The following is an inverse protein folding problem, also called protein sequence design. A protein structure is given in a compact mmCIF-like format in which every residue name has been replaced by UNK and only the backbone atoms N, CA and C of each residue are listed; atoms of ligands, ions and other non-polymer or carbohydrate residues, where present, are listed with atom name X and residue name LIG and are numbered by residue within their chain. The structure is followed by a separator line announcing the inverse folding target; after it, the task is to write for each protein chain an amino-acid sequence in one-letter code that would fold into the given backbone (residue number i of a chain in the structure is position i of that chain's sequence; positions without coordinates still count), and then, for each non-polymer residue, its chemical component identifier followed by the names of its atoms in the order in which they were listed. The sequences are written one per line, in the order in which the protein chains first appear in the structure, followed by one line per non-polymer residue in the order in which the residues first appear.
data_IF_915790609318
#
_entry.id   IF_915790609318
#
_cell.length_a   1.000
_cell.length_b   1.000
_cell.length_c   1.000
_cell.angle_alpha   90.00
_cell.angle_beta   90.00
_cell.angle_gamma   90.00
#
_symmetry.space_group_name_H-M   'P 1'
#
loop_
_entity.id
_entity.type
_entity.pdbx_description
1 polymer ?
#
# COMPACT_ATOMS: atom_id res chain seq x y z
N UNK A 1 27.09 34.33 16.56
CA UNK A 1 28.73 33.73 16.10
C UNK A 1 28.66 32.39 16.83
N UNK A 2 27.63 31.56 17.12
CA UNK A 2 27.12 30.35 17.61
C UNK A 2 27.04 29.37 17.41
N UNK A 3 26.72 28.77 15.72
CA UNK A 3 26.76 28.21 14.88
C UNK A 3 27.97 27.21 14.65
N UNK A 4 28.95 27.53 15.12
CA UNK A 4 30.11 26.53 14.53
C UNK A 4 30.61 25.59 15.67
N UNK A 5 30.13 25.55 17.04
CA UNK A 5 30.02 24.79 18.19
C UNK A 5 29.25 23.64 18.57
N UNK A 6 27.73 23.96 17.59
CA UNK A 6 26.66 23.26 18.03
C UNK A 6 27.15 22.11 17.10
N UNK A 7 27.65 21.30 16.04
CA UNK A 7 28.21 20.73 15.59
C UNK A 7 29.33 20.20 16.57
N UNK A 8 30.79 20.46 17.00
CA UNK A 8 31.12 19.87 18.07
C UNK A 8 30.83 19.35 19.60
N UNK A 9 29.54 19.96 20.04
CA UNK A 9 28.80 19.58 20.94
C UNK A 9 28.38 18.30 20.63
N UNK A 10 27.84 18.11 19.52
CA UNK A 10 26.58 17.01 18.94
C UNK A 10 27.95 15.34 18.98
N UNK A 11 28.78 15.98 18.20
CA UNK A 11 30.25 14.68 18.08
C UNK A 11 30.32 14.45 19.84
N UNK A 12 30.45 15.14 20.77
CA UNK A 12 31.19 14.95 21.76
C UNK A 12 29.94 14.04 22.67
N UNK A 13 28.71 14.43 22.25
CA UNK A 13 27.70 13.69 22.92
C UNK A 13 27.34 11.97 22.39
N UNK A 14 27.27 11.98 21.07
CA UNK A 14 27.56 11.05 20.35
C UNK A 14 29.15 9.99 20.65
N UNK A 15 29.85 10.49 20.85
CA UNK A 15 31.23 9.59 21.38
C UNK A 15 30.76 9.05 22.90
N UNK A 16 30.29 9.82 23.35
CA UNK A 16 29.94 9.72 24.91
C UNK A 16 29.33 8.21 24.98
N UNK A 17 27.96 8.39 24.25
CA UNK A 17 27.14 7.33 23.85
C UNK A 17 27.66 6.58 23.49
N UNK A 18 28.59 6.14 22.02
CA UNK A 18 29.74 5.25 21.69
C UNK A 18 30.40 4.29 22.68
N UNK A 19 31.27 5.42 23.40
CA UNK A 19 32.08 4.74 24.60
C UNK A 19 31.28 4.08 25.25
N UNK A 20 29.55 4.11 26.06
CA UNK A 20 29.11 3.52 27.11
C UNK A 20 28.74 2.29 26.79
N UNK A 21 28.79 1.98 25.53
CA UNK A 21 28.40 0.75 24.86
C UNK A 21 29.79 -0.11 24.41
N UNK A 22 30.50 0.62 23.95
CA UNK A 22 32.09 -0.05 23.71
C UNK A 22 33.09 0.63 23.93
N UNK A 23 33.23 -0.09 25.47
CA UNK A 23 34.48 0.83 26.48
C UNK A 23 35.99 0.48 25.65
N UNK A 24 36.06 0.12 24.94
CA UNK A 24 37.50 -0.20 24.43
C UNK A 24 37.48 0.51 22.79
N UNK A 25 36.28 1.41 22.39
CA UNK A 25 36.59 1.98 20.94
C UNK A 25 37.40 2.72 20.88
N UNK A 26 37.55 3.23 19.52
CA UNK A 26 38.52 3.60 19.40
C UNK A 26 37.81 4.79 18.13
N UNK A 27 38.42 5.81 17.34
CA UNK A 27 38.07 6.78 16.73
C UNK A 27 37.75 6.35 14.98
N UNK A 28 38.31 5.09 14.63
CA UNK A 28 37.47 4.12 13.57
C UNK A 28 36.61 3.85 14.12
N UNK A 29 36.49 2.90 14.65
CA UNK A 29 34.97 2.37 15.54
C UNK A 29 33.97 3.09 15.70
N UNK A 30 34.33 4.66 16.72
CA UNK A 30 33.17 5.41 16.12
C UNK A 30 32.83 6.19 14.83
N UNK A 31 33.67 6.34 13.84
CA UNK A 31 33.52 6.65 12.45
C UNK A 31 32.86 5.61 11.84
N UNK A 32 32.56 4.64 11.76
CA UNK A 32 31.81 3.45 11.67
C UNK A 32 30.40 3.07 12.67
N UNK A 33 30.54 3.47 13.52
CA UNK A 33 29.55 3.64 14.53
C UNK A 33 28.79 4.93 13.74
N UNK A 34 29.08 6.32 14.06
CA UNK A 34 28.46 7.44 13.25
C UNK A 34 27.52 7.08 11.88
N UNK A 35 28.29 6.02 11.13
CA UNK A 35 28.11 5.87 9.52
C UNK A 35 26.80 5.10 9.97
N UNK A 36 26.65 4.08 10.93
CA UNK A 36 25.78 2.74 10.92
C UNK A 36 24.69 3.60 11.57
N UNK A 37 24.77 4.32 12.73
CA UNK A 37 23.61 4.91 13.88
C UNK A 37 22.93 6.16 12.61
N UNK A 38 23.17 6.95 11.58
CA UNK A 38 22.54 7.54 11.14
C UNK A 38 21.86 6.62 9.88
N UNK A 39 21.76 5.12 9.82
CA UNK A 39 20.67 4.16 9.01
C UNK A 39 19.44 4.20 10.39
N UNK A 40 18.01 4.67 9.74
CA UNK A 40 17.16 4.47 10.90
C UNK A 40 17.39 2.45 11.01
N UNK A 41 17.22 2.42 12.19
CA UNK A 41 16.98 0.66 12.85
C UNK A 41 15.81 -0.05 12.22
N UNK A 42 15.48 0.58 11.09
CA UNK A 42 14.14 0.08 10.50
C UNK A 42 14.37 -0.29 8.73
N UNK A 43 15.52 0.32 8.49
CA UNK A 43 15.80 -0.36 7.12
C UNK A 43 16.57 -1.63 7.21
N UNK A 44 15.44 -2.33 7.08
CA UNK A 44 15.94 -3.72 6.89
C UNK A 44 16.83 -4.48 5.26
N UNK A 45 17.93 -3.54 5.33
CA UNK A 45 19.08 -3.93 4.33
C UNK A 45 19.18 -5.43 4.91
N UNK A 46 18.98 -6.33 5.55
CA UNK A 46 19.02 -7.93 5.85
C UNK A 46 18.12 -8.45 5.07
N UNK A 47 16.63 -7.61 4.68
CA UNK A 47 15.75 -8.62 4.05
C UNK A 47 15.91 -7.83 2.42
N UNK A 48 16.15 -6.85 1.97
CA UNK A 48 16.63 -6.50 0.43
C UNK A 48 17.50 -7.30 0.52
N UNK A 49 19.12 -6.96 1.06
CA UNK A 49 19.90 -8.24 0.42
C UNK A 49 19.94 -9.49 0.39
N UNK A 50 19.06 -9.88 1.44
CA UNK A 50 18.26 -11.05 1.28
C UNK A 50 17.34 -11.59 -0.27
N UNK A 51 16.69 -10.89 -0.27
CA UNK A 51 15.85 -10.96 -1.66
C UNK A 51 17.06 -11.05 -3.20
N UNK A 52 17.79 -9.68 -2.68
CA UNK A 52 18.96 -9.52 -3.60
C UNK A 52 19.67 -11.26 -4.24
N UNK A 53 19.98 -11.75 -2.49
CA UNK A 53 21.11 -12.88 -2.01
C UNK A 53 20.03 -14.22 -3.02
N UNK A 54 19.01 -14.30 -2.57
CA UNK A 54 17.84 -15.65 -3.30
C UNK A 54 17.89 -15.14 -4.87
N UNK A 55 17.71 -13.73 -5.54
CA UNK A 55 17.85 -13.68 -7.08
C UNK A 55 19.09 -14.19 -7.32
N UNK A 56 19.98 -13.53 -6.79
CA UNK A 56 21.59 -14.16 -7.60
C UNK A 56 21.59 -15.84 -7.70
N UNK A 57 21.54 -16.14 -6.42
CA UNK A 57 21.24 -18.16 -6.41
C UNK A 57 20.37 -18.39 -7.04
N UNK A 58 19.21 -17.81 -7.42
CA UNK A 58 18.88 -18.69 -8.20
C UNK A 58 18.45 -18.50 -9.75
N UNK A 59 19.46 -17.00 -10.48
CA UNK A 59 20.29 -16.97 -11.71
C UNK A 59 21.18 -18.01 -11.66
N UNK A 60 22.02 -18.06 -10.70
CA UNK A 60 23.29 -19.44 -10.97
C UNK A 60 23.10 -20.66 -11.12
N UNK A 61 21.82 -21.34 -11.11
CA UNK A 61 21.44 -22.63 -10.94
C UNK A 61 20.47 -22.90 -12.40
N UNK A 62 20.94 -22.49 -13.51
CA UNK A 62 20.56 -22.89 -15.14
C UNK A 62 18.70 -22.69 -14.57
N UNK A 63 18.58 -22.03 -14.00
CA UNK A 63 17.14 -21.40 -13.72
C UNK A 63 16.78 -20.01 -14.73
N UNK A 64 15.42 -20.44 -15.21
CA UNK A 64 14.79 -19.07 -16.47
C UNK A 64 14.82 -18.18 -15.70
N UNK A 65 15.59 -17.08 -16.25
CA UNK A 65 15.89 -15.56 -15.55
C UNK A 65 14.62 -14.98 -14.99
N UNK A 66 13.52 -14.92 -15.76
CA UNK A 66 11.98 -14.99 -15.48
C UNK A 66 11.55 -15.17 -14.30
N UNK A 67 11.98 -16.67 -13.62
CA UNK A 67 11.55 -16.91 -12.62
C UNK A 67 11.76 -16.30 -11.48
N UNK A 68 13.08 -16.20 -11.06
CA UNK A 68 13.93 -15.08 -10.25
C UNK A 68 13.12 -13.99 -9.67
N UNK A 69 12.90 -13.12 -10.94
CA UNK A 69 12.13 -11.65 -11.13
C UNK A 69 10.65 -11.69 -11.05
N UNK A 70 9.98 -12.53 -11.46
CA UNK A 70 8.70 -13.25 -10.97
C UNK A 70 8.53 -12.95 -9.74
N UNK A 71 8.95 -14.19 -8.64
CA UNK A 71 9.45 -13.62 -7.28
C UNK A 71 9.38 -12.26 -6.79
N UNK A 72 10.52 -11.91 -6.93
CA UNK A 72 10.79 -10.42 -6.58
C UNK A 72 9.92 -9.66 -6.97
N UNK A 73 8.90 -9.66 -8.12
CA UNK A 73 8.21 -8.84 -7.99
C UNK A 73 6.99 -8.93 -7.19
N UNK A 74 6.51 -10.15 -7.45
CA UNK A 74 5.69 -10.24 -6.30
C UNK A 74 5.93 -10.04 -4.87
N UNK A 75 7.18 -10.12 -4.39
CA UNK A 75 7.27 -10.01 -2.76
C UNK A 75 7.29 -8.95 -2.79
N UNK A 76 7.54 -7.55 -3.57
CA UNK A 76 7.90 -6.02 -4.01
C UNK A 76 6.27 -5.43 -3.68
N UNK A 77 5.37 -6.62 -4.73
CA UNK A 77 4.13 -5.87 -4.83
C UNK A 77 3.08 -6.14 -3.57
N UNK A 78 3.78 -7.56 -2.58
CA UNK A 78 2.46 -7.71 -1.32
C UNK A 78 3.59 -6.96 -0.13
N UNK A 79 4.85 -6.29 -0.28
CA UNK A 79 5.28 -5.71 0.58
C UNK A 79 4.81 -4.10 0.52
N UNK A 80 4.57 -3.64 -0.81
CA UNK A 80 4.03 -2.32 -1.38
C UNK A 80 2.92 -1.97 -0.61
N UNK A 81 1.70 -3.15 -0.39
CA UNK A 81 0.52 -3.08 -0.22
C UNK A 81 0.26 -3.07 1.29
N UNK A 82 1.25 -3.81 2.14
CA UNK A 82 1.51 -3.76 3.73
C UNK A 82 1.50 -2.17 4.20
N UNK A 83 2.62 -1.79 3.58
CA UNK A 83 2.67 -0.40 3.96
C UNK A 83 1.69 0.57 3.53
N UNK A 84 1.21 0.51 2.47
CA UNK A 84 -0.15 1.15 2.22
C UNK A 84 -1.09 1.51 2.75
N UNK A 85 -1.44 -0.53 3.49
CA UNK A 85 -2.22 -0.58 5.04
C UNK A 85 -1.97 -0.29 5.51
N UNK A 86 -0.35 0.05 6.26
CA UNK A 86 -0.11 0.36 7.47
C UNK A 86 -0.41 2.40 7.49
N UNK A 87 0.22 2.86 6.42
CA UNK A 87 -0.04 4.49 6.63
C UNK A 87 -1.44 4.64 6.51
N UNK A 88 -2.32 4.04 5.72
CA UNK A 88 -3.81 4.17 5.92
C UNK A 88 -4.53 3.78 7.37
N UNK A 89 -3.87 3.02 8.22
CA UNK A 89 -4.72 2.77 9.28
C UNK A 89 -5.21 3.35 10.12
N UNK A 90 -4.47 4.86 10.63
CA UNK A 90 -4.48 5.61 11.76
C UNK A 90 -5.88 6.59 10.95
N UNK A 91 -4.94 7.41 9.97
CA UNK A 91 -5.56 8.36 9.08
C UNK A 91 -7.49 8.21 9.02
N UNK A 92 -7.87 6.47 8.28
CA UNK A 92 -8.93 5.92 7.82
C UNK A 92 -9.90 6.25 9.19
N UNK A 93 -9.18 5.73 10.52
CA UNK A 93 -10.02 5.59 11.81
C UNK A 93 -10.51 6.79 12.38
N UNK A 94 -9.54 7.77 12.09
CA UNK A 94 -9.90 9.12 12.16
C UNK A 94 -11.36 9.54 11.64
N UNK A 95 -11.38 9.45 10.59
CA UNK A 95 -12.45 9.92 9.23
C UNK A 95 -13.75 8.86 9.79
N UNK A 96 -13.80 7.69 10.91
CA UNK A 96 -14.60 6.47 11.16
C UNK A 96 -14.57 5.60 9.84
N UNK A 97 -13.60 5.70 9.46
CA UNK A 97 -13.44 4.25 8.52
C UNK A 97 -12.55 3.25 8.70
N UNK A 98 -12.86 1.77 8.67
CA UNK A 98 -12.29 0.73 9.51
C UNK A 98 -10.94 0.11 8.77
N UNK A 99 -11.35 0.16 7.37
CA UNK A 99 -9.72 -0.26 6.39
C UNK A 99 -9.87 0.55 5.37
N UNK A 100 -8.86 0.49 4.53
CA UNK A 100 -8.79 0.96 3.28
C UNK A 100 -10.31 0.16 2.10
N UNK A 101 -10.20 -1.21 2.14
CA UNK A 101 -11.23 -2.05 1.83
C UNK A 101 -12.71 -1.09 2.14
N UNK A 102 -13.25 -0.76 2.62
CA UNK A 102 -14.44 0.27 3.20
C UNK A 102 -15.01 1.88 1.92
N UNK A 103 -13.28 1.92 1.85
CA UNK A 103 -13.29 3.35 0.75
C UNK A 103 -13.09 2.47 -0.74
N UNK A 104 -12.47 1.44 -0.84
CA UNK A 104 -12.27 0.80 -2.18
C UNK A 104 -13.68 0.53 -3.10
N UNK A 105 -14.69 -0.06 -1.68
CA UNK A 105 -15.97 -0.46 -2.38
C UNK A 105 -17.15 1.26 -2.35
N UNK A 106 -17.18 2.21 -1.45
CA UNK A 106 -17.32 3.02 -1.75
C UNK A 106 -17.17 4.03 -2.78
N UNK A 107 -15.70 4.19 -3.74
CA UNK A 107 -14.98 4.55 -4.56
C UNK A 107 -15.71 4.19 -5.91
N UNK A 108 -15.81 2.35 -5.68
CA UNK A 108 -16.06 1.69 -6.53
C UNK A 108 -17.61 1.59 -7.13
N UNK A 109 -18.42 2.18 -6.21
CA UNK A 109 -20.10 2.19 -6.27
C UNK A 109 -20.15 3.54 -7.06
N UNK A 110 -19.73 4.43 -6.87
CA UNK A 110 -19.63 5.29 -7.30
C UNK A 110 -18.99 6.13 -8.45
N UNK A 111 -17.98 4.91 -8.88
CA UNK A 111 -17.79 5.16 -10.49
C UNK A 111 -18.26 3.99 -11.53
N UNK A 112 -18.44 3.02 -10.76
CA UNK A 112 -19.55 1.60 -11.38
C UNK A 112 -21.18 1.57 -11.14
N UNK A 113 -21.80 2.76 -11.88
CA UNK A 113 -23.40 3.32 -11.80
C UNK A 113 -23.70 1.75 -11.85
N UNK A 114 -25.05 1.79 -11.18
CA UNK A 114 -26.03 0.59 -10.58
C UNK A 114 -24.87 -1.00 -11.00
N UNK A 115 -24.29 -1.19 -10.35
CA UNK A 115 -23.41 -2.53 -9.61
C UNK A 115 -24.51 -3.32 -8.68
N UNK A 116 -24.05 -4.17 -8.69
CA UNK A 116 -25.09 -5.49 -7.79
C UNK A 116 -23.96 -6.02 -7.03
N UNK A 117 -24.08 -6.64 -5.58
CA UNK A 117 -23.16 -7.48 -4.23
C UNK A 117 -22.56 -8.24 -5.10
N UNK A 118 -22.86 -9.04 -6.15
CA UNK A 118 -22.31 -9.68 -6.44
C UNK A 118 -21.04 -9.70 -7.46
N UNK A 119 -21.60 -8.76 -8.57
CA UNK A 119 -20.81 -7.60 -10.04
C UNK A 119 -19.36 -7.04 -8.77
N UNK A 120 -20.03 -6.35 -7.45
CA UNK A 120 -19.11 -5.36 -6.72
C UNK A 120 -17.89 -6.49 -5.86
N UNK A 121 -17.93 -7.65 -5.70
CA UNK A 121 -16.98 -9.09 -5.18
C UNK A 121 -16.32 -9.35 -6.24
N UNK A 122 -16.52 -9.53 -7.89
CA UNK A 122 -16.11 -9.66 -8.32
C UNK A 122 -14.68 -8.68 -9.03
N UNK A 123 -15.71 -7.29 -9.26
CA UNK A 123 -14.52 -6.10 -9.72
C UNK A 123 -13.70 -5.89 -8.20
N UNK A 124 -13.99 -6.07 -7.23
CA UNK A 124 -12.82 -5.45 -6.05
C UNK A 124 -12.40 -7.00 -5.54
N UNK A 125 -12.19 -7.75 -6.32
CA UNK A 125 -11.76 -8.81 -6.45
C UNK A 125 -11.99 -9.54 -4.48
N UNK A 126 -12.57 -9.20 -3.71
CA UNK A 126 -13.07 -9.13 -2.76
C UNK A 126 -13.93 -10.76 -2.17
N UNK A 127 -13.93 -11.17 -1.76
CA UNK A 127 -14.65 -12.42 -0.77
C UNK A 127 -16.06 -11.78 -0.89
N UNK A 128 -17.47 -12.52 -1.56
CA UNK A 128 -18.90 -11.93 -1.23
C UNK A 128 -19.08 -11.67 0.24
N UNK A 129 -18.73 -13.09 1.14
CA UNK A 129 -18.83 -12.30 2.39
C UNK A 129 -18.04 -11.05 3.34
N UNK A 130 -16.97 -10.40 2.72
CA UNK A 130 -16.48 -9.04 2.96
C UNK A 130 -17.32 -8.31 2.34
N UNK A 131 -17.54 -8.39 1.41
CA UNK A 131 -18.08 -6.96 0.58
C UNK A 131 -19.51 -7.14 1.47
N UNK A 132 -20.30 -7.62 1.08
CA UNK A 132 -21.40 -7.33 2.32
C UNK A 132 -21.47 -7.25 3.74
N UNK A 133 -20.04 -7.72 4.46
CA UNK A 133 -19.82 -6.79 5.37
C UNK A 133 -19.77 -5.57 5.78
N UNK A 134 -19.00 -4.95 4.47
CA UNK A 134 -18.26 -3.98 4.39
C UNK A 134 -19.69 -2.86 4.00
N UNK A 135 -20.27 -3.43 3.08
CA UNK A 135 -21.56 -2.59 2.21
C UNK A 135 -22.51 -2.65 3.58
N UNK A 136 -22.82 -3.30 4.44
CA UNK A 136 -23.63 -3.15 5.33
C UNK A 136 -23.61 -1.93 6.30
N UNK A 137 -22.25 -2.02 6.66
CA UNK A 137 -21.33 -0.61 7.75
C UNK A 137 -21.20 0.74 6.55
N UNK A 138 -21.46 0.44 5.16
CA UNK A 138 -21.32 1.82 4.68
C UNK A 138 -23.47 2.23 4.51
N UNK A 139 -24.04 1.60 4.21
CA UNK A 139 -25.41 1.79 4.28
C UNK A 139 -25.62 2.23 5.66
N UNK A 140 -25.15 1.14 7.15
CA UNK A 140 -25.66 2.04 8.48
C UNK A 140 -25.31 3.36 8.74
N UNK A 141 -23.24 3.48 7.80
CA UNK A 141 -23.54 4.97 7.71
C UNK A 141 -24.22 6.06 6.70
N UNK A 142 -25.22 5.42 6.41
CA UNK A 142 -26.37 6.44 4.96
C UNK A 142 -25.12 6.91 4.01
N UNK A 143 -23.72 6.17 3.56
CA UNK A 143 -23.38 6.24 2.46
C UNK A 143 -23.83 5.92 0.86
N UNK A 144 -24.19 5.01 1.18
CA UNK A 144 -24.77 3.83 0.66
C UNK A 144 -25.99 3.36 0.41
N UNK A 145 -26.74 3.38 -0.75
CA UNK A 145 -28.24 3.21 -0.51
C UNK A 145 -28.70 1.79 -1.10
N UNK A 146 -29.37 0.83 -1.48
CA UNK A 146 -29.83 -0.26 -2.00
C UNK A 146 -31.04 -0.22 -2.69
N UNK A 147 -30.72 0.27 -3.80
CA UNK A 147 -32.37 0.22 -5.01
C UNK A 147 -32.96 -0.90 -5.53
N UNK A 148 -34.03 -1.00 -5.66
CA UNK A 148 -34.75 -2.50 -6.34
C UNK A 148 -33.53 -1.97 -8.39
N UNK A 149 -33.23 -3.15 -8.96
CA UNK A 149 -33.09 -3.06 -10.13
C UNK A 149 -34.62 -3.08 -11.28
N UNK A 150 -34.70 -2.29 -11.59
CA UNK A 150 -35.82 -1.70 -12.73
C UNK A 150 -35.89 -2.91 -13.56
N UNK A 151 -35.00 -3.30 -13.95
CA UNK A 151 -35.02 -4.73 -15.03
C UNK A 151 -35.28 -5.98 -14.63
N UNK A 152 -34.86 -6.06 -13.17
CA UNK A 152 -35.33 -7.27 -12.04
C UNK A 152 -35.27 -7.58 -11.21
N UNK A 153 -36.64 -7.40 -10.37
CA UNK A 153 -36.76 -6.89 -8.98
C UNK A 153 -36.37 -7.96 -8.30
N UNK A 154 -36.07 -9.13 -8.67
CA UNK A 154 -35.07 -10.26 -7.89
C UNK A 154 -33.95 -9.55 -7.63
N UNK A 155 -33.09 -8.61 -8.53
CA UNK A 155 -32.21 -7.93 -7.91
C UNK A 155 -32.00 -6.49 -7.71
N UNK A 156 -31.08 -6.06 -7.13
CA UNK A 156 -31.07 -4.77 -5.99
C UNK A 156 -29.31 -4.50 -6.88
N UNK A 157 -29.40 -3.03 -6.71
CA UNK A 157 -28.42 -2.44 -6.92
C UNK A 157 -27.99 -1.62 -6.48
N UNK A 158 -26.52 -1.48 -6.24
CA UNK A 158 -25.71 -0.52 -4.91
C UNK A 158 -25.84 1.09 -5.69
N UNK A 159 -26.00 2.23 -4.82
CA UNK A 159 -26.06 3.52 -5.48
C UNK A 159 -25.51 4.27 -4.27
N UNK A 160 -24.57 5.04 -4.61
CA UNK A 160 -23.50 6.06 -3.31
C UNK A 160 -24.47 7.00 -2.84
N UNK A 161 -24.58 7.50 -1.81
CA UNK A 161 -25.36 9.05 -1.77
C UNK A 161 -24.71 9.81 -1.67
N UNK A 162 -25.34 11.35 -1.53
CA UNK A 162 -24.90 12.23 -1.44
C UNK A 162 -23.62 12.79 -0.47
N UNK A 163 -23.97 12.05 0.71
CA UNK A 163 -22.63 12.03 2.06
C UNK A 163 -22.28 11.02 1.89
N UNK A 164 -22.32 9.91 1.07
CA UNK A 164 -21.12 9.10 0.33
C UNK A 164 -20.19 10.06 -0.45
N UNK A 165 -20.81 10.65 -1.43
CA UNK A 165 -19.82 11.22 -2.04
C UNK A 165 -18.70 12.32 -1.74
N UNK A 166 -19.42 13.15 -0.82
CA UNK A 166 -19.22 14.35 -0.05
C UNK A 166 -17.55 13.47 1.28
N UNK A 167 -17.66 12.08 1.70
CA UNK A 167 -17.31 11.24 2.40
C UNK A 167 -16.21 10.92 1.66
N UNK A 168 -16.11 10.42 0.79
CA UNK A 168 -15.08 10.18 -0.63
C UNK A 168 -14.41 11.50 -0.89
N UNK A 169 -14.58 12.95 -0.42
CA UNK A 169 -13.93 14.10 -0.83
C UNK A 169 -13.10 13.86 0.59
N UNK A 170 -13.36 13.96 1.71
CA UNK A 170 -12.62 13.96 3.24
C UNK A 170 -11.98 12.87 2.94
N UNK A 171 -11.93 11.51 2.57
CA UNK A 171 -11.24 10.88 2.01
C UNK A 171 -9.41 11.22 1.39
N UNK A 172 -10.30 12.03 0.34
CA UNK A 172 -9.18 12.07 -0.99
C UNK A 172 -8.29 13.00 0.12
N UNK A 173 -8.66 14.07 0.63
CA UNK A 173 -7.97 15.27 1.34
C UNK A 173 -7.41 14.38 2.68
N UNK A 174 -8.02 13.73 3.10
CA UNK A 174 -6.92 12.62 4.39
C UNK A 174 -5.59 12.16 3.54
N UNK A 175 -5.98 11.23 2.28
CA UNK A 175 -4.68 10.54 1.86
C UNK A 175 -3.96 11.46 1.36
N UNK A 176 -3.76 12.48 0.76
CA UNK A 176 -3.49 13.79 0.55
C UNK A 176 -2.20 14.16 1.25
N UNK A 177 -2.81 14.13 2.76
CA UNK A 177 -2.47 14.49 3.90
C UNK A 177 -1.21 13.07 4.64
N UNK A 178 -1.25 11.77 3.98
CA UNK A 178 -0.57 10.86 4.37
C UNK A 178 0.43 10.85 4.10
N UNK A 179 1.59 11.32 5.77
CA UNK A 179 3.34 11.35 5.48
C UNK A 179 3.91 10.07 6.37
N UNK A 180 4.69 8.83 5.64
CA UNK A 180 4.96 9.35 4.37
C UNK A 180 4.64 8.88 3.15
N UNK A 181 4.61 9.79 1.79
CA UNK A 181 3.32 9.22 0.68
C UNK A 181 4.18 8.00 0.12
N UNK A 182 3.10 7.13 -0.46
CA UNK A 182 3.69 5.96 -0.83
C UNK A 182 4.38 5.97 -2.37
N UNK A 183 4.44 6.44 -3.07
CA UNK A 183 5.93 7.32 -3.79
C UNK A 183 7.17 7.44 -3.41
N UNK A 184 6.99 7.75 -1.80
CA UNK A 184 8.55 8.26 -1.37
C UNK A 184 9.22 8.76 -1.88
N UNK A 185 10.58 8.62 -2.72
CA UNK A 185 11.49 9.25 -2.94
C UNK A 185 11.22 9.29 -4.72
N UNK A 186 10.52 8.49 -5.21
CA UNK A 186 10.51 8.55 -6.97
C UNK A 186 9.96 9.76 -7.58
N UNK A 187 11.33 10.51 -8.16
CA UNK A 187 10.68 11.27 -9.42
C UNK A 187 9.68 11.30 -9.79
N UNK A 188 8.97 12.11 -10.85
CA UNK A 188 8.12 12.55 -11.22
C UNK A 188 7.63 11.02 -12.54
N UNK A 189 9.02 11.66 -12.97
CA UNK A 189 9.37 10.80 -14.10
C UNK A 189 9.38 8.96 -14.11
N UNK A 190 9.59 9.04 -12.75
CA UNK A 190 10.09 7.33 -12.54
C UNK A 190 8.22 7.09 -11.80
N UNK A 191 7.86 7.70 -11.27
CA UNK A 191 6.57 7.79 -10.80
C UNK A 191 5.56 7.93 -11.95
N UNK A 192 5.57 8.30 -13.34
CA UNK A 192 5.11 7.90 -14.64
C UNK A 192 4.91 6.43 -14.90
N UNK A 193 6.69 6.23 -14.36
CA UNK A 193 7.33 4.88 -15.31
C UNK A 193 6.50 3.43 -15.06
N UNK A 194 6.64 3.48 -13.14
CA UNK A 194 6.09 2.53 -12.75
C UNK A 194 4.59 2.54 -12.69
N UNK A 195 3.87 3.67 -13.04
CA UNK A 195 2.54 3.58 -13.37
C UNK A 195 2.50 3.25 -14.70
N UNK A 196 2.94 3.14 -15.58
CA UNK A 196 2.76 2.34 -16.99
C UNK A 196 3.32 0.94 -16.85
N UNK A 197 3.89 0.86 -15.87
CA UNK A 197 4.74 -0.92 -15.75
C UNK A 197 3.50 -1.55 -14.77
N UNK A 198 2.84 -0.81 -13.82
CA UNK A 198 1.81 -1.42 -12.86
C UNK A 198 0.38 -1.40 -13.95
N UNK A 199 -0.15 -0.66 -14.58
CA UNK A 199 -0.98 -0.72 -15.59
C UNK A 199 -0.79 -2.26 -16.18
N UNK A 200 0.48 -1.91 -17.11
CA UNK A 200 0.32 -3.18 -17.75
C UNK A 200 0.36 -4.62 -17.07
N UNK A 201 0.68 -4.56 -16.34
CA UNK A 201 0.26 -6.12 -15.22
C UNK A 201 -1.27 -6.26 -15.02
N UNK A 202 -1.94 -5.16 -14.25
CA UNK A 202 -3.53 -4.41 -13.95
C UNK A 202 -4.32 -5.10 -15.26
N UNK A 203 -4.05 -4.80 -16.85
CA UNK A 203 -4.59 -4.85 -17.55
C UNK A 203 -4.20 -6.28 -18.08
N UNK A 204 -3.20 -7.34 -17.96
CA UNK A 204 -2.93 -8.59 -17.96
C UNK A 204 -4.01 -9.85 -16.61
N UNK A 205 -3.50 -9.08 -15.61
CA UNK A 205 -4.41 -9.91 -14.58
C UNK A 205 -5.87 -9.70 -14.87
N UNK A 206 -6.49 -8.03 -15.01
CA UNK A 206 -7.96 -8.44 -15.57
C UNK A 206 -8.09 -9.17 -16.21
N UNK A 207 -7.68 -9.16 -17.67
CA UNK A 207 -8.04 -10.41 -18.68
C UNK A 207 -7.99 -11.48 -18.83
N UNK A 208 -7.55 -12.09 -17.73
CA UNK A 208 -6.84 -13.39 -16.98
C UNK A 208 -7.53 -13.90 -15.86
N UNK A 209 -8.14 -13.01 -14.93
CA UNK A 209 -9.42 -13.11 -14.02
C UNK A 209 -10.66 -12.89 -14.26
N UNK A 210 -10.99 -12.44 -15.52
CA UNK A 210 -12.58 -12.22 -16.18
C UNK A 210 -12.35 -13.73 -17.33
N UNK A 211 -11.20 -14.22 -17.91
CA UNK A 211 -11.50 -15.38 -18.33
C UNK A 211 -11.40 -16.81 -17.88
N UNK A 212 -11.19 -16.40 -16.64
CA UNK A 212 -10.81 -18.05 -15.92
C UNK A 212 -11.43 -17.98 -14.63
N UNK A 213 -12.47 -17.00 -14.26
CA UNK A 213 -12.66 -17.07 -12.78
C UNK A 213 -14.05 -16.21 -12.73
N UNK A 214 -14.53 -14.82 -13.54
CA UNK A 214 -15.46 -14.54 -13.77
C UNK A 214 -16.23 -15.93 -14.85
N UNK A 215 -17.31 -16.81 -14.08
CA UNK A 215 -18.38 -17.52 -15.71
C UNK A 215 -18.73 -16.45 -15.68
N UNK A 216 -18.53 -16.53 -17.48
CA UNK A 216 -19.49 -16.06 -18.43
C UNK A 216 -20.97 -16.43 -17.96
N UNK A 217 -21.86 -15.79 -18.13
CA UNK A 217 -23.09 -16.02 -18.49
C UNK A 217 -23.69 -16.53 -19.64
N UNK A 218 -23.64 -18.22 -19.64
CA UNK A 218 -24.30 -18.68 -21.05
C UNK A 218 -26.00 -18.21 -20.88
#
# INVERSE_FOLDING_TARGET
MDDCYDGIILLIQKWKAFRALEKDGDIPSFANWLVNENQPAFYDSDQEDFIIEQVDKMEEKDTIPDLANRGVIGHLLARMNLFVKHYAKQPFSEIGFKSLEEFRLLQMIDRVENINKSELSNESLMEFSTVVDILKRLMDKGLVIQVKNPNDQRASLLKITEEGKSQLGTIYKTLAQIKPNVAGDLSLKEQETLIHLLLKLNRFHTDYFTENFIKKKK
#
